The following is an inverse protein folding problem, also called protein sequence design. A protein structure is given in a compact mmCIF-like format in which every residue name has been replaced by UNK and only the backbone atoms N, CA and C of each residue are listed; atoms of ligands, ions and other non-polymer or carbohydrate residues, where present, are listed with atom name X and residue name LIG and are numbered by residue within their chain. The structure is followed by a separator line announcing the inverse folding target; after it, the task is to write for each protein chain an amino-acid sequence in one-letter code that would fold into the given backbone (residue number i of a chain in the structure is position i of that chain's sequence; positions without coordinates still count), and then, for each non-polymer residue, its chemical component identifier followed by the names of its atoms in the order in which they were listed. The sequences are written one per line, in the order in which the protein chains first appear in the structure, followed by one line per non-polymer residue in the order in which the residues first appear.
data_IF_118188010927
#
_entry.id   IF_118188010927
#
_cell.length_a   1.000
_cell.length_b   1.000
_cell.length_c   1.000
_cell.angle_alpha   90.00
_cell.angle_beta   90.00
_cell.angle_gamma   90.00
#
_symmetry.space_group_name_H-M   'P 1'
#
loop_
_entity.id
_entity.type
_entity.pdbx_description
1 polymer ?
#
# COMPACT_ATOMS: atom_id res chain seq x y z
N UNK A 1 -12.49 12.04 7.15
CA UNK A 1 -11.71 11.34 5.78
C UNK A 1 -13.25 10.21 5.24
N UNK A 2 -13.40 9.95 4.26
CA UNK A 2 -14.01 9.02 4.01
C UNK A 2 -13.36 7.84 3.13
N UNK A 3 -13.03 6.54 3.19
CA UNK A 3 -11.70 5.88 2.49
C UNK A 3 -13.40 4.44 1.91
N UNK A 4 -12.96 3.69 1.14
CA UNK A 4 -13.89 2.67 0.22
C UNK A 4 -12.57 2.20 -0.06
N UNK A 5 -12.85 0.53 -0.05
CA UNK A 5 -12.18 -0.60 -0.15
C UNK A 5 -12.33 -0.83 -1.52
N UNK A 6 -11.53 -0.76 -2.52
CA UNK A 6 -12.23 -0.96 -4.24
C UNK A 6 -11.72 -2.73 -4.31
N UNK A 7 -10.42 -2.73 -3.44
CA UNK A 7 -9.75 -4.16 -4.29
C UNK A 7 -9.31 -4.28 -2.45
N UNK A 8 -9.81 -5.94 -2.42
CA UNK A 8 -8.93 -6.71 -1.29
C UNK A 8 -9.30 -8.35 -1.52
N UNK A 9 -8.52 -9.05 -0.86
CA UNK A 9 -8.82 -10.69 -0.96
C UNK A 9 -10.23 -10.93 -0.40
N UNK A 10 -10.72 -10.58 0.57
CA UNK A 10 -12.01 -10.86 0.86
C UNK A 10 -13.48 -10.13 -0.03
N UNK A 11 -13.80 -10.78 -0.42
CA UNK A 11 -15.42 -9.88 -1.59
C UNK A 11 -16.24 -9.76 -0.34
N UNK A 12 -17.35 -8.96 -0.80
CA UNK A 12 -18.08 -8.73 -0.21
C UNK A 12 -19.60 -8.75 -0.98
N UNK A 13 -20.91 -9.80 -0.66
CA UNK A 13 -22.20 -9.07 -1.10
C UNK A 13 -21.51 -10.02 -2.90
N UNK A 14 -21.86 -8.79 -3.59
CA UNK A 14 -21.84 -8.66 -4.88
C UNK A 14 -20.34 -8.41 -5.30
N UNK A 15 -19.25 -8.06 -4.91
CA UNK A 15 -18.21 -7.28 -4.62
C UNK A 15 -17.28 -8.53 -4.71
N UNK A 16 -16.40 -8.58 -5.91
CA UNK A 16 -15.60 -9.60 -5.73
C UNK A 16 -13.79 -9.40 -4.91
N UNK A 17 -13.41 -10.49 -4.31
CA UNK A 17 -12.24 -10.28 -4.20
C UNK A 17 -10.89 -10.70 -5.25
N UNK A 18 -9.58 -10.09 -5.30
CA UNK A 18 -8.55 -10.89 -5.88
C UNK A 18 -7.21 -10.94 -4.88
N UNK A 19 -6.57 -11.30 -5.05
CA UNK A 19 -5.26 -11.00 -4.42
C UNK A 19 -4.48 -9.72 -4.94
N UNK A 20 -5.01 -8.54 -4.50
CA UNK A 20 -4.66 -6.97 -4.57
C UNK A 20 -5.27 -6.31 -3.26
N UNK A 21 -4.92 -4.93 -3.61
CA UNK A 21 -5.38 -3.90 -2.76
C UNK A 21 -5.45 -2.60 -3.48
N UNK A 22 -6.55 -1.84 -2.96
CA UNK A 22 -6.78 -0.41 -3.63
C UNK A 22 -7.62 0.09 -3.19
N UNK A 23 -7.47 1.75 -2.92
CA UNK A 23 -8.40 2.37 -2.00
C UNK A 23 -9.13 3.80 -2.92
N UNK A 24 -10.10 3.83 -2.65
CA UNK A 24 -10.44 5.28 -3.05
C UNK A 24 -10.61 5.84 -1.85
N UNK A 25 -10.04 7.38 -1.59
CA UNK A 25 -9.91 8.26 -0.48
C UNK A 25 -10.39 9.45 -0.88
N UNK A 26 -11.47 10.14 -0.29
CA UNK A 26 -12.02 11.57 -0.23
C UNK A 26 -11.29 11.79 1.14
N UNK A 27 -11.05 13.14 0.70
CA UNK A 27 -10.48 13.92 1.51
C UNK A 27 -9.90 15.41 1.45
N UNK A 28 -10.69 16.45 2.40
CA UNK A 28 -10.34 18.10 2.13
C UNK A 28 -11.40 18.72 0.55
N UNK A 29 -12.38 17.86 -0.02
CA UNK A 29 -13.04 17.78 -1.08
C UNK A 29 -12.47 17.38 -2.69
N UNK A 30 -11.30 16.49 -2.09
CA UNK A 30 -10.72 15.80 -3.40
C UNK A 30 -10.45 14.36 -3.27
N UNK A 31 -10.45 13.68 -4.35
CA UNK A 31 -10.89 12.55 -4.15
C UNK A 31 -8.99 11.36 -4.82
N UNK A 32 -8.71 10.69 -4.10
CA UNK A 32 -7.78 10.23 -4.49
C UNK A 32 -7.78 8.58 -4.56
N UNK A 33 -6.69 7.91 -4.89
CA UNK A 33 -6.81 6.15 -5.29
C UNK A 33 -5.31 6.12 -5.17
N UNK A 34 -5.63 5.22 -3.28
CA UNK A 34 -4.21 4.21 -3.62
C UNK A 34 -4.17 3.27 -4.15
N UNK A 35 -2.76 2.77 -4.85
CA UNK A 35 -3.25 1.69 -5.46
C UNK A 35 -4.34 1.30 -6.49
N UNK A 36 -3.81 -0.47 -7.48
CA UNK A 36 -5.10 -0.16 -8.58
C UNK A 36 -4.94 -2.18 -8.69
N UNK A 37 -4.72 -2.25 -7.54
CA UNK A 37 -5.40 -4.00 -7.58
C UNK A 37 -4.37 -5.14 -8.58
N UNK A 38 -4.86 -5.94 -8.12
CA UNK A 38 -4.00 -7.36 -9.42
C UNK A 38 -4.35 -7.54 -10.87
N UNK A 39 -5.81 -6.55 -10.94
CA UNK A 39 -6.49 -6.25 -12.11
C UNK A 39 -7.22 -5.07 -12.91
N UNK A 40 -8.15 -5.33 -13.38
CA UNK A 40 -8.89 -4.17 -13.59
C UNK A 40 -10.28 -4.37 -12.44
N UNK A 41 -10.28 -5.25 -11.17
CA UNK A 41 -11.50 -5.37 -10.48
C UNK A 41 -11.48 -4.21 -9.58
N UNK A 42 -11.03 -3.00 -8.98
CA UNK A 42 -10.82 -2.15 -8.44
C UNK A 42 -11.93 -1.09 -9.12
N UNK A 43 -11.72 -0.73 -10.53
CA UNK A 43 -12.41 -0.02 -11.45
C UNK A 43 -14.14 -0.81 -11.40
N UNK A 44 -14.55 -2.40 -11.67
CA UNK A 44 -15.24 -2.89 -11.64
C UNK A 44 -16.18 -3.11 -10.19
N UNK A 45 -15.83 -3.11 -8.72
CA UNK A 45 -16.37 -2.66 -8.05
C UNK A 45 -16.25 -1.22 -7.91
N UNK A 46 -15.72 0.05 -7.77
CA UNK A 46 -16.09 0.96 -7.72
C UNK A 46 -17.01 1.44 -8.73
N UNK A 47 -17.36 1.16 -10.03
CA UNK A 47 -18.86 1.26 -10.35
C UNK A 47 -19.96 0.48 -9.71
N UNK A 48 -19.48 -0.83 -9.25
CA UNK A 48 -20.96 -1.14 -8.42
C UNK A 48 -21.40 0.10 -7.07
N UNK A 49 -19.97 0.58 -6.57
CA UNK A 49 -20.33 1.54 -5.29
C UNK A 49 -20.69 3.13 -5.55
N UNK A 50 -21.14 2.99 -6.93
CA UNK A 50 -21.18 4.40 -7.28
C UNK A 50 -20.04 5.32 -7.60
N UNK A 51 -18.52 5.07 -7.24
CA UNK A 51 -17.66 5.71 -7.53
C UNK A 51 -16.75 5.69 -9.00
N UNK A 52 -17.17 6.79 -9.63
CA UNK A 52 -16.45 7.02 -11.01
C UNK A 52 -14.80 7.09 -10.86
N UNK A 53 -13.86 6.49 -11.40
CA UNK A 53 -12.22 6.69 -11.66
C UNK A 53 -12.01 7.69 -12.19
N UNK A 54 -12.99 8.34 -13.35
CA UNK A 54 -12.54 9.91 -14.02
C UNK A 54 -12.24 10.78 -12.60
N UNK A 55 -13.43 10.32 -11.94
CA UNK A 55 -13.13 11.75 -11.11
C UNK A 55 -11.72 11.73 -9.90
N UNK A 56 -11.46 10.67 -9.65
CA UNK A 56 -9.82 10.81 -8.79
C UNK A 56 -9.14 11.80 -9.08
N UNK A 57 -8.54 12.68 -8.47
CA UNK A 57 -7.74 14.20 -8.86
C UNK A 57 -6.23 13.69 -8.87
N UNK A 58 -6.06 12.72 -7.85
CA UNK A 58 -4.40 12.64 -7.93
C UNK A 58 -4.49 10.51 -7.32
N UNK A 59 -3.60 9.48 -7.96
CA UNK A 59 -3.65 8.63 -7.32
C UNK A 59 -1.73 8.29 -7.22
N UNK A 60 -1.81 7.57 -6.32
CA UNK A 60 -0.66 7.23 -5.94
C UNK A 60 -0.07 5.43 -5.87
N UNK A 61 1.10 5.32 -6.21
CA UNK A 61 0.94 3.70 -5.99
C UNK A 61 1.96 3.29 -4.83
N UNK A 62 1.60 2.44 -4.23
CA UNK A 62 2.44 2.01 -2.98
C UNK A 62 3.89 1.53 -2.44
N UNK A 63 4.02 0.46 -3.33
CA UNK A 63 4.80 -0.20 -4.45
C UNK A 63 4.91 -0.81 -5.75
N UNK A 64 5.85 -1.29 -6.07
CA UNK A 64 6.26 -1.51 -7.27
C UNK A 64 5.57 -3.62 -7.61
N UNK A 65 4.97 -3.88 -6.94
CA UNK A 65 4.37 -4.75 -7.27
C UNK A 65 2.80 -5.47 -8.09
N UNK A 66 2.82 -6.10 -8.67
CA UNK A 66 1.41 -6.45 -9.59
C UNK A 66 0.40 -5.99 -8.78
N UNK A 67 -0.16 -6.74 -7.58
CA UNK A 67 -1.10 -6.93 -7.24
C UNK A 67 -1.43 -5.87 -6.45
N UNK A 68 -0.34 -4.67 -7.00
CA UNK A 68 -0.93 -2.93 -6.30
C UNK A 68 -1.05 -2.15 -7.71
N UNK A 69 -0.39 -2.44 -8.72
CA UNK A 69 0.12 -2.21 -10.20
C UNK A 69 -0.75 -2.61 -11.11
N UNK A 70 -1.62 -3.66 -11.54
CA UNK A 70 -1.96 -4.15 -12.39
C UNK A 70 -2.58 -3.32 -13.43
N UNK A 71 -3.84 -2.62 -12.15
CA UNK A 71 -4.92 -1.42 -13.11
C UNK A 71 -4.34 -0.91 -13.21
N UNK A 72 -3.05 -0.36 -13.42
CA UNK A 72 -3.17 1.06 -13.27
C UNK A 72 -3.61 1.74 -15.38
N UNK A 73 -3.31 0.07 -16.15
CA UNK A 73 -3.71 0.35 -17.74
C UNK A 73 -5.06 1.16 -17.34
N UNK A 74 -5.84 0.27 -16.98
CA UNK A 74 -7.36 0.89 -16.52
C UNK A 74 -7.63 2.06 -16.00
N UNK A 75 -7.15 2.14 -15.09
CA UNK A 75 -6.66 3.89 -14.56
C UNK A 75 -6.68 4.61 -15.42
N UNK A 76 -5.66 4.83 -15.97
CA UNK A 76 -4.72 6.07 -17.17
C UNK A 76 -6.14 5.95 -18.29
N UNK A 77 -7.06 4.80 -18.85
CA UNK A 77 -7.84 4.83 -19.79
C UNK A 77 -8.95 5.23 -19.29
N UNK A 78 -9.07 5.03 -17.72
CA UNK A 78 -10.97 5.58 -17.12
C UNK A 78 -10.17 7.03 -16.72
N UNK A 79 -9.35 7.48 -16.61
CA UNK A 79 -9.13 9.16 -15.87
C UNK A 79 -8.20 9.61 -16.92
N UNK A 80 -8.27 10.92 -17.25
CA UNK A 80 -7.41 11.79 -18.21
C UNK A 80 -6.81 12.92 -17.33
N UNK A 81 -7.23 13.00 -16.33
CA UNK A 81 -6.86 14.31 -15.38
C UNK A 81 -5.81 14.17 -14.15
N UNK A 82 -5.77 12.68 -13.46
CA UNK A 82 -5.09 13.30 -12.51
C UNK A 82 -3.31 12.92 -12.69
N UNK A 83 -2.23 12.88 -11.85
CA UNK A 83 -1.13 13.13 -12.09
C UNK A 83 -1.20 11.36 -10.64
N UNK A 84 -0.33 10.96 -11.15
CA UNK A 84 0.12 9.67 -10.92
C UNK A 84 1.60 9.08 -9.85
N UNK A 85 1.58 9.27 -8.83
CA UNK A 85 2.54 9.42 -8.21
C UNK A 85 3.15 8.13 -7.87
N UNK A 86 4.16 7.86 -8.38
CA UNK A 86 4.98 6.91 -7.87
C UNK A 86 6.60 7.11 -7.33
N UNK A 87 7.30 5.44 -6.06
CA UNK A 87 8.81 6.05 -5.94
C UNK A 87 9.38 6.08 -6.96
N UNK A 88 10.79 6.83 -6.79
CA UNK A 88 11.86 6.99 -7.83
C UNK A 88 12.27 5.87 -8.40
N UNK A 89 12.44 5.17 -7.25
CA UNK A 89 12.85 3.66 -7.55
C UNK A 89 11.49 2.30 -8.01
N UNK A 90 10.72 2.70 -8.20
CA UNK A 90 9.78 1.68 -9.03
C UNK A 90 10.12 1.40 -10.45
N UNK A 91 10.72 0.87 -10.61
CA UNK A 91 10.87 0.10 -11.35
C UNK A 91 10.12 -1.12 -12.02
N UNK A 92 10.39 -1.46 -13.62
CA UNK A 92 9.76 -2.85 -14.06
C UNK A 92 10.95 -4.02 -13.74
N UNK A 93 10.91 -4.04 -12.80
CA UNK A 93 12.34 -5.27 -12.20
C UNK A 93 12.23 -5.83 -11.02
N UNK A 94 10.94 -6.04 -10.64
CA UNK A 94 10.42 -6.88 -9.40
C UNK A 94 10.39 -8.43 -9.43
N UNK A 95 11.09 -9.45 -8.74
CA UNK A 95 10.66 -10.79 -9.06
C UNK A 95 10.98 -11.48 -7.78
N UNK A 96 10.29 -12.29 -7.89
CA UNK A 96 9.98 -13.42 -6.62
C UNK A 96 10.26 -14.67 -7.18
N UNK A 97 10.83 -15.86 -6.03
CA UNK A 97 11.80 -16.98 -6.33
C UNK A 97 13.15 -17.08 -6.41
N UNK A 98 13.80 -18.49 -6.85
CA UNK A 98 14.97 -18.43 -6.32
C UNK A 98 15.52 -18.43 -7.85
N UNK A 99 16.73 -17.74 -8.38
CA UNK A 99 17.50 -17.90 -9.21
C UNK A 99 16.76 -17.90 -10.90
N UNK A 100 17.09 -18.84 -11.64
CA UNK A 100 16.52 -19.09 -13.07
C UNK A 100 15.06 -19.14 -12.72
N UNK A 101 14.40 -19.60 -11.47
CA UNK A 101 12.82 -19.94 -11.62
C UNK A 101 12.21 -18.64 -10.99
N UNK A 102 13.29 -17.44 -10.90
CA UNK A 102 12.18 -16.00 -10.24
C UNK A 102 11.05 -15.96 -11.68
N UNK A 103 9.73 -15.81 -11.19
CA UNK A 103 9.18 -15.06 -11.62
C UNK A 103 8.75 -13.46 -11.66
N UNK A 104 8.51 -13.02 -12.74
CA UNK A 104 8.03 -11.61 -12.88
C UNK A 104 7.11 -11.31 -12.04
N UNK A 105 6.90 -9.95 -10.94
CA UNK A 105 6.09 -9.74 -9.90
C UNK A 105 5.37 -8.11 -10.06
N UNK A 106 6.46 -7.34 -10.76
CA UNK A 106 6.69 -6.41 -10.87
C UNK A 106 5.29 -5.29 -11.96
N UNK A 107 5.99 -4.08 -11.78
CA UNK A 107 4.48 -3.28 -12.77
C UNK A 107 4.46 -3.83 -13.82
N UNK A 108 3.14 -3.59 -15.14
CA UNK A 108 2.90 -4.00 -16.32
C UNK A 108 4.23 -3.16 -17.12
N UNK A 109 4.50 -4.35 -17.90
CA UNK A 109 5.57 -3.90 -18.97
C UNK A 109 5.38 -2.40 -19.73
N UNK A 110 6.03 -1.51 -19.77
CA UNK A 110 6.49 0.30 -20.83
C UNK A 110 4.95 0.76 -19.68
N UNK A 111 4.13 0.53 -19.09
CA UNK A 111 3.00 1.31 -18.54
C UNK A 111 3.41 2.77 -17.79
N UNK A 112 5.28 2.93 -17.23
CA UNK A 112 5.77 4.01 -16.93
C UNK A 112 6.46 4.73 -17.97
N UNK A 113 6.78 4.60 -19.16
CA UNK A 113 7.28 5.22 -19.86
C UNK A 113 5.86 5.68 -21.04
N UNK A 114 4.94 4.81 -21.25
CA UNK A 114 3.67 5.24 -21.85
C UNK A 114 2.61 6.15 -21.21
N UNK A 115 2.91 6.53 -20.06
CA UNK A 115 2.37 7.71 -19.04
C UNK A 115 3.24 8.71 -18.41
N UNK A 116 4.84 8.77 -19.14
CA UNK A 116 5.35 10.01 -18.71
C UNK A 116 4.95 10.72 -18.18
N UNK A 117 3.82 11.78 -18.78
CA UNK A 117 3.48 12.93 -18.81
C UNK A 117 2.91 13.31 -17.53
N UNK A 118 2.10 11.65 -16.99
CA UNK A 118 1.53 11.64 -15.69
C UNK A 118 1.96 11.42 -14.58
N UNK A 119 2.86 10.46 -14.48
CA UNK A 119 3.80 10.07 -13.67
C UNK A 119 4.80 10.87 -13.05
N UNK A 120 4.51 11.54 -11.75
CA UNK A 120 5.47 11.40 -10.94
C UNK A 120 6.34 11.10 -10.02
N UNK A 121 7.55 11.50 -10.25
CA UNK A 121 8.50 10.50 -8.69
C UNK A 121 9.51 11.45 -8.30
N UNK A 122 8.69 12.23 -6.93
CA UNK A 122 9.24 12.89 -6.02
C UNK A 122 10.34 11.92 -5.44
N UNK A 123 11.82 13.13 -5.22
CA UNK A 123 12.40 12.67 -4.66
C UNK A 123 12.58 12.79 -2.73
N UNK A 124 12.41 11.96 -1.73
CA UNK A 124 12.10 12.39 -0.51
C UNK A 124 10.80 12.40 -0.58
N UNK A 125 10.39 12.56 1.15
CA UNK A 125 9.26 12.96 1.39
C UNK A 125 8.76 14.17 0.62
N UNK A 126 7.61 14.28 0.37
CA UNK A 126 6.90 15.51 -0.74
C UNK A 126 5.44 15.55 -0.50
N UNK A 127 4.99 16.81 -0.09
CA UNK A 127 3.87 17.21 0.22
C UNK A 127 3.25 16.91 -1.83
N UNK A 128 2.13 16.09 -1.90
CA UNK A 128 1.64 16.07 -3.28
C UNK A 128 0.11 17.07 -3.09
N UNK A 129 -0.83 17.05 -1.93
CA UNK A 129 -1.43 18.19 -2.03
C UNK A 129 -1.20 18.57 -0.72
N UNK A 130 -2.59 19.72 -0.23
CA UNK A 130 -2.44 20.68 0.84
C UNK A 130 -2.93 19.05 2.24
N UNK A 131 -1.42 18.96 2.68
CA UNK A 131 -1.67 17.97 3.83
C UNK A 131 -2.05 16.63 3.55
N UNK A 132 -1.52 15.98 2.70
CA UNK A 132 -0.89 14.87 1.53
C UNK A 132 0.49 14.62 1.48
N UNK A 133 0.88 13.78 1.80
CA UNK A 133 2.35 13.19 1.53
C UNK A 133 2.38 12.01 1.02
N UNK A 134 3.33 12.13 0.00
CA UNK A 134 4.37 10.37 -0.03
C UNK A 134 5.78 10.38 0.74
N UNK A 135 5.74 9.33 1.59
CA UNK A 135 6.75 8.95 2.51
C UNK A 135 7.81 7.80 1.96
N UNK A 136 9.00 8.02 1.20
CA UNK A 136 9.46 7.00 0.96
C UNK A 136 10.33 6.34 2.09
N UNK A 137 10.58 5.25 2.30
CA UNK A 137 11.58 4.25 2.94
C UNK A 137 13.17 4.76 2.92
N UNK A 138 13.52 4.95 4.15
CA UNK A 138 14.83 4.98 4.00
C UNK A 138 15.94 4.11 4.85
N UNK A 139 15.16 3.58 5.52
CA UNK A 139 16.19 2.38 6.84
C UNK A 139 17.16 1.38 5.73
N UNK A 140 17.87 1.28 6.21
CA UNK A 140 18.95 0.20 6.07
C UNK A 140 18.82 -1.00 6.21
N UNK A 141 19.58 -2.12 5.23
CA UNK A 141 19.59 -3.23 5.66
C UNK A 141 18.17 -4.27 5.29
N UNK A 142 16.94 -3.46 4.77
CA UNK A 142 15.70 -3.82 4.38
C UNK A 142 15.74 -5.51 3.11
N UNK A 143 17.19 -5.44 2.51
CA UNK A 143 17.69 -6.53 1.75
C UNK A 143 17.75 -7.67 2.43
N UNK A 144 17.71 -7.94 3.50
CA UNK A 144 17.61 -9.29 4.47
C UNK A 144 16.38 -9.52 4.48
N UNK A 145 15.14 -8.41 4.33
CA UNK A 145 14.26 -8.71 4.55
C UNK A 145 13.67 -9.50 3.39
N UNK A 146 13.81 -8.88 1.98
CA UNK A 146 14.29 -9.39 0.63
C UNK A 146 14.04 -10.58 0.33
N UNK A 147 15.45 -10.94 0.84
CA UNK A 147 16.15 -12.46 1.01
C UNK A 147 15.41 -13.71 1.41
N UNK A 148 15.20 -13.36 2.73
CA UNK A 148 14.17 -14.09 3.47
C UNK A 148 12.83 -14.50 2.93
N UNK A 149 12.36 -13.18 2.68
CA UNK A 149 10.98 -13.72 1.94
C UNK A 149 11.08 -13.93 0.15
N UNK A 150 12.32 -14.29 -0.64
CA UNK A 150 12.67 -14.32 -1.64
C UNK A 150 12.22 -13.53 -2.73
N UNK A 151 11.91 -11.97 -2.73
CA UNK A 151 11.94 -11.15 -2.76
C UNK A 151 13.09 -10.52 -3.99
N UNK A 152 13.17 -9.96 -4.94
CA UNK A 152 14.28 -9.66 -5.79
C UNK A 152 14.29 -8.57 -6.94
N UNK A 153 14.82 -7.55 -6.87
CA UNK A 153 14.89 -6.31 -7.79
C UNK A 153 16.41 -7.05 -9.13
N UNK A 154 15.65 -6.65 -9.73
CA UNK A 154 17.00 -6.62 -11.24
C UNK A 154 17.71 -5.90 -11.71
N UNK A 155 18.52 -5.99 -10.88
CA UNK A 155 20.08 -4.43 -12.07
C UNK A 155 20.50 -5.07 -12.97
N UNK A 156 20.68 -4.73 -14.05
CA UNK A 156 21.05 -4.99 -15.69
C UNK A 156 20.72 -6.42 -15.33
N UNK A 157 22.01 -7.65 -15.77
CA UNK A 157 21.93 -8.67 -15.66
C UNK A 157 21.61 -9.75 -14.16
N UNK A 158 21.80 -9.08 -13.18
CA UNK A 158 21.80 -9.63 -11.65
C UNK A 158 20.52 -9.62 -11.17
N UNK A 159 19.99 -10.39 -10.57
CA UNK A 159 19.08 -10.38 -9.23
C UNK A 159 20.30 -10.56 -8.24
N UNK A 160 18.99 -9.29 -7.01
CA UNK A 160 19.49 -8.98 -6.07
C UNK A 160 18.54 -8.80 -4.42
N UNK A 161 18.60 -9.00 -3.57
CA UNK A 161 17.34 -9.08 -2.71
C UNK A 161 16.78 -8.09 -2.98
N UNK A 162 15.54 -7.71 -2.81
CA UNK A 162 14.66 -6.52 -2.67
C UNK A 162 14.83 -5.57 -1.45
N UNK A 163 14.79 -4.36 -1.83
CA UNK A 163 15.52 -3.16 -0.40
C UNK A 163 14.32 -2.82 -0.30
N UNK A 164 12.86 -2.90 -1.22
CA UNK A 164 11.68 -2.05 -1.29
C UNK A 164 12.14 -0.37 -1.14
N UNK A 165 13.22 -0.10 -2.18
CA UNK A 165 13.07 1.21 -1.94
C UNK A 165 12.38 1.87 -3.00
N UNK A 166 11.44 0.88 -3.83
CA UNK A 166 10.44 1.53 -4.43
C UNK A 166 9.22 1.52 -3.33
N UNK A 167 8.74 1.13 -1.94
CA UNK A 167 8.17 1.32 -1.37
C UNK A 167 8.08 2.54 -1.04
N UNK A 168 6.76 3.18 -0.62
CA UNK A 168 6.18 4.74 -0.13
C UNK A 168 4.52 4.29 0.76
N UNK A 169 4.80 5.54 2.15
CA UNK A 169 3.29 5.68 2.55
C UNK A 169 3.23 6.87 1.74
N UNK A 170 1.39 6.30 1.98
CA UNK A 170 0.98 7.84 1.86
C UNK A 170 -0.23 8.34 2.98
N UNK A 171 0.31 9.57 3.35
CA UNK A 171 -0.16 10.14 4.68
C UNK A 171 -0.89 11.43 4.88
N UNK A 172 -1.96 11.27 5.18
CA UNK A 172 -2.40 12.29 5.27
C UNK A 172 -2.68 12.84 6.84
N UNK A 173 -2.77 14.48 6.85
CA UNK A 173 -2.39 15.18 8.29
C UNK A 173 -3.97 15.54 8.70
N UNK A 174 -4.14 15.66 9.22
CA UNK A 174 -5.54 15.78 9.64
C UNK A 174 -5.74 16.94 11.17
N UNK A 175 -6.57 17.46 11.58
CA UNK A 175 -6.84 17.83 12.93
C UNK A 175 -6.25 17.30 14.17
N UNK A 176 -6.62 15.95 13.48
CA UNK A 176 -6.55 14.75 15.03
C UNK A 176 -5.11 14.14 14.83
N UNK A 177 -4.91 14.03 13.82
CA UNK A 177 -3.19 13.40 13.91
C UNK A 177 -2.94 13.02 12.62
N UNK A 178 -1.79 12.18 12.23
CA UNK A 178 -1.56 11.67 11.36
C UNK A 178 -2.75 10.15 10.46
N UNK A 179 -2.86 10.36 9.58
CA UNK A 179 -3.36 9.24 8.93
C UNK A 179 -2.40 8.40 7.69
N UNK A 180 -1.95 6.93 8.07
CA UNK A 180 -0.91 6.26 7.22
C UNK A 180 -1.50 5.24 6.59
N UNK A 181 -1.67 5.37 5.49
CA UNK A 181 -1.79 3.73 4.23
C UNK A 181 -0.29 3.68 3.73
N UNK A 182 0.35 2.06 4.04
CA UNK A 182 0.94 1.23 3.54
C UNK A 182 0.66 0.28 3.04
N UNK A 183 0.66 -0.01 2.36
CA UNK A 183 -0.82 -1.52 1.75
C UNK A 183 -0.15 -2.54 1.86
N UNK A 184 1.26 -2.53 1.40
CA UNK A 184 2.45 -4.22 2.24
C UNK A 184 3.00 -4.22 3.60
N UNK A 185 3.53 -3.03 3.80
CA UNK A 185 4.64 -2.62 5.00
C UNK A 185 5.79 -3.99 5.06
N UNK A 186 6.38 -4.09 3.42
CA UNK A 186 7.39 -4.94 3.38
C UNK A 186 8.34 -4.19 3.96
N UNK A 187 8.67 -3.19 4.08
CA UNK A 187 10.41 -2.63 4.95
C UNK A 187 9.52 -3.06 6.80
N UNK A 188 8.26 -3.43 7.15
CA UNK A 188 7.99 -3.99 8.34
C UNK A 188 7.04 -2.65 8.53
N UNK A 189 5.87 -3.15 9.65
CA UNK A 189 4.75 -1.92 10.10
C UNK A 189 5.65 -0.96 10.66
N UNK A 190 6.21 -2.01 11.63
CA UNK A 190 6.88 -1.06 12.96
C UNK A 190 7.97 -0.05 12.28
N UNK A 191 8.56 -0.57 11.47
CA UNK A 191 9.57 0.03 10.32
C UNK A 191 8.91 1.98 9.91
N UNK A 192 7.64 1.34 9.17
CA UNK A 192 7.19 2.75 8.57
C UNK A 192 6.25 3.14 9.80
N UNK A 193 5.73 2.72 10.74
CA UNK A 193 5.28 3.90 11.99
C UNK A 193 6.58 4.55 12.54
N UNK A 194 7.84 4.28 12.61
CA UNK A 194 9.22 4.84 12.74
C UNK A 194 9.08 6.24 12.05
N UNK A 195 9.63 5.94 10.63
CA UNK A 195 10.03 6.88 9.65
C UNK A 195 8.79 7.58 9.68
N UNK A 196 7.78 7.53 9.47
CA UNK A 196 6.70 8.41 9.39
C UNK A 196 6.27 9.41 10.45
N UNK A 197 6.48 8.88 11.85
CA UNK A 197 6.56 9.72 13.18
C UNK A 197 7.92 10.16 12.88
N UNK A 198 8.98 10.10 13.11
CA UNK A 198 10.40 10.86 12.31
C UNK A 198 10.25 12.11 11.40
N UNK A 199 9.80 11.66 9.82
CA UNK A 199 9.26 12.34 9.22
C UNK A 199 8.30 13.46 9.69
N UNK A 200 7.30 13.33 10.45
CA UNK A 200 6.59 14.15 11.28
C UNK A 200 6.82 14.84 12.61
N UNK A 201 8.22 14.69 12.79
CA UNK A 201 8.65 15.27 14.33
C UNK A 201 7.39 15.05 15.05
N UNK A 202 7.13 13.54 15.34
CA UNK A 202 6.65 12.78 16.14
C UNK A 202 4.85 12.90 16.27
N UNK A 203 4.61 13.67 15.61
CA UNK A 203 2.95 14.03 15.45
C UNK A 203 2.17 12.40 15.92
N UNK A 204 1.37 12.77 16.29
CA UNK A 204 0.37 11.72 17.13
C UNK A 204 -0.23 11.02 15.49
N UNK A 205 -0.10 9.62 15.56
CA UNK A 205 -0.78 9.08 14.32
C UNK A 205 -1.83 8.32 15.17
N UNK A 206 -2.69 8.71 14.45
CA UNK A 206 -4.39 8.47 14.71
C UNK A 206 -4.72 7.07 14.19
N UNK A 207 -4.42 6.87 12.91
CA UNK A 207 -4.56 5.37 11.87
C UNK A 207 -3.68 4.47 11.58
N UNK A 208 -3.57 3.43 11.41
CA UNK A 208 -2.65 2.89 10.21
C UNK A 208 -3.54 2.01 9.17
N UNK A 209 -3.59 1.93 8.01
CA UNK A 209 -4.24 1.47 6.99
C UNK A 209 -3.31 0.53 5.75
N UNK A 210 -3.89 -0.94 5.72
CA UNK A 210 -2.93 -1.11 5.27
C UNK A 210 -2.68 -2.84 4.91
N UNK A 211 -1.88 -3.73 4.79
CA UNK A 211 -1.31 -4.48 4.90
C UNK A 211 -0.26 -5.05 5.93
N UNK A 212 -0.36 -5.56 6.44
CA UNK A 212 1.24 -6.13 7.48
C UNK A 212 2.38 -7.09 6.52
N UNK A 213 2.01 -7.47 5.73
CA UNK A 213 2.54 -8.57 4.90
C UNK A 213 3.38 -9.91 6.11
N UNK A 214 2.13 -10.00 6.99
CA UNK A 214 2.36 -11.62 7.78
C UNK A 214 2.15 -12.71 7.26
N UNK A 215 1.88 -12.95 6.46
CA UNK A 215 1.11 -14.19 5.95
C UNK A 215 2.25 -14.90 6.03
N UNK A 216 3.38 -15.18 5.75
CA UNK A 216 4.56 -16.08 6.25
C UNK A 216 5.30 -16.22 7.23
N UNK A 217 4.85 -15.22 8.27
CA UNK A 217 5.63 -15.47 9.63
C UNK A 217 5.04 -16.10 10.69
N UNK A 218 5.95 -16.79 11.62
CA UNK A 218 5.54 -17.41 12.52
C UNK A 218 3.99 -16.79 13.39
N UNK A 219 3.36 -17.72 14.33
CA UNK A 219 2.88 -17.01 14.81
C UNK A 219 3.46 -16.10 16.19
N UNK A 220 4.83 -16.85 16.35
CA UNK A 220 5.59 -15.87 17.63
C UNK A 220 6.11 -14.08 17.52
N UNK A 221 6.44 -14.58 15.86
CA UNK A 221 6.73 -13.02 15.05
C UNK A 221 5.48 -12.02 14.88
N UNK A 222 4.51 -12.90 15.02
CA UNK A 222 2.87 -11.84 14.47
C UNK A 222 2.64 -11.70 15.80
N UNK A 223 2.71 -11.88 17.03
CA UNK A 223 2.63 -11.47 18.30
C UNK A 223 3.42 -10.30 18.79
N UNK A 224 4.84 -10.49 18.36
CA UNK A 224 6.03 -9.81 18.27
C UNK A 224 5.16 -8.25 17.58
N UNK A 225 4.66 -8.45 16.32
CA UNK A 225 4.52 -7.16 15.57
C UNK A 225 3.04 -6.46 16.78
N UNK A 226 2.31 -7.50 17.29
CA UNK A 226 0.97 -6.97 18.17
C UNK A 226 1.27 -6.26 18.90
N UNK A 227 2.56 -6.55 20.25
CA UNK A 227 3.37 -5.81 20.98
C UNK A 227 3.75 -4.77 20.30
N UNK A 228 4.78 -4.19 19.06
CA UNK A 228 5.27 -3.26 18.63
C UNK A 228 4.12 -2.60 18.44
N UNK A 229 3.24 -2.86 17.73
CA UNK A 229 1.50 -2.05 17.56
C UNK A 229 0.82 -1.16 18.59
N UNK A 230 0.98 -2.20 19.50
CA UNK A 230 0.60 -1.38 20.98
C UNK A 230 1.41 -0.46 21.70
N UNK A 231 2.77 -0.78 21.82
CA UNK A 231 3.52 0.60 21.86
C UNK A 231 4.01 1.70 21.43
N UNK A 232 3.28 1.72 20.39
CA UNK A 232 3.32 2.72 19.13
C UNK A 232 2.20 3.85 18.86
N UNK A 233 1.37 2.95 20.22
CA UNK A 233 0.16 4.24 20.89
C UNK A 233 -1.23 4.40 20.21
N UNK A 234 -0.49 3.25 18.74
CA UNK A 234 -1.94 3.71 17.59
C UNK A 234 -2.94 2.93 18.13
N UNK A 235 -4.07 3.33 18.04
CA UNK A 235 -5.46 2.78 18.36
C UNK A 235 -6.50 2.68 17.09
N UNK A 236 -6.33 2.47 15.69
CA UNK A 236 -7.01 2.39 14.77
C UNK A 236 -5.96 1.61 13.74
N UNK A 237 -5.76 0.44 14.10
CA UNK A 237 -4.89 -0.48 12.86
C UNK A 237 -6.33 -1.13 11.53
N UNK A 238 -6.08 -0.68 10.65
CA UNK A 238 -7.36 -1.38 9.91
C UNK A 238 -6.93 -2.39 8.44
N UNK A 239 -6.34 -3.54 8.52
CA UNK A 239 -5.70 -4.23 7.88
C UNK A 239 -6.33 -5.93 7.42
N UNK A 240 -5.84 -5.85 6.11
CA UNK A 240 -6.44 -7.02 5.47
C UNK A 240 -5.02 -7.92 4.20
N UNK A 241 -4.98 -8.06 2.79
CA UNK A 241 -4.92 -7.93 1.86
C UNK A 241 -3.45 -9.33 2.41
N UNK A 242 -2.19 -8.80 2.58
CA UNK A 242 -1.02 -9.64 2.69
C UNK A 242 -0.35 -10.00 4.18
N UNK A 243 -1.67 -9.34 4.82
CA UNK A 243 -1.35 -9.30 6.34
C UNK A 243 -1.81 -10.98 6.59
N UNK A 244 -3.07 -11.55 6.11
CA UNK A 244 -3.36 -12.71 5.69
C UNK A 244 -4.03 -13.19 6.91
N UNK A 245 -5.18 -14.80 7.08
CA UNK A 245 -6.37 -14.58 8.29
C UNK A 245 -5.93 -14.99 9.32
N UNK A 246 -5.12 -16.08 9.17
CA UNK A 246 -4.04 -16.76 10.48
C UNK A 246 -3.53 -15.37 11.11
N UNK A 247 -2.76 -14.59 10.99
CA UNK A 247 -1.99 -13.64 11.61
C UNK A 247 -3.00 -12.65 11.71
N UNK A 248 -4.20 -12.24 11.10
CA UNK A 248 -5.27 -11.37 11.77
C UNK A 248 -5.63 -11.85 12.65
N UNK A 249 -5.90 -12.89 13.17
CA UNK A 249 -6.96 -13.87 14.18
C UNK A 249 -5.51 -13.51 15.18
N UNK A 250 -4.75 -13.58 15.16
CA UNK A 250 -3.63 -13.45 16.26
C UNK A 250 -3.75 -12.20 16.72
N UNK A 251 -3.45 -11.12 15.71
CA UNK A 251 -3.45 -9.80 15.73
C UNK A 251 -4.44 -9.02 16.71
N UNK A 252 -6.12 -9.75 16.52
CA UNK A 252 -7.21 -9.27 16.81
C UNK A 252 -7.26 -9.76 18.52
N UNK A 253 -7.04 -11.05 18.77
CA UNK A 253 -6.56 -11.12 20.14
C UNK A 253 -5.57 -10.81 20.62
N UNK A 254 -4.68 -10.38 20.37
CA UNK A 254 -3.94 -9.30 21.11
C UNK A 254 -4.04 -7.90 21.24
N UNK A 255 -4.94 -7.23 20.40
CA UNK A 255 -5.33 -5.62 19.82
C UNK A 255 -6.72 -5.64 20.38
N UNK A 256 -7.50 -6.54 20.30
CA UNK A 256 -8.80 -6.03 20.60
C UNK A 256 -9.65 -5.49 19.62
N UNK A 257 -10.21 -4.01 19.97
CA UNK A 257 -10.80 -3.36 19.10
C UNK A 257 -9.92 -2.39 18.51
N UNK A 258 -8.61 -2.17 18.73
CA UNK A 258 -7.61 -1.53 18.25
C UNK A 258 -7.29 -1.92 16.81
N UNK A 259 -7.85 -3.18 16.20
CA UNK A 259 -7.66 -3.67 14.98
C UNK A 259 -8.69 -3.79 14.18
N UNK A 260 -9.42 -3.84 13.12
CA UNK A 260 -10.06 -4.28 12.13
C UNK A 260 -9.40 -5.13 10.64
N UNK A 261 -9.99 -5.90 9.95
CA UNK A 261 -10.03 -5.91 8.78
C UNK A 261 -10.82 -5.56 7.91
N UNK A 262 -10.44 -4.78 7.16
CA UNK A 262 -11.12 -5.18 5.64
C UNK A 262 -11.62 -5.61 5.01
N UNK A 263 -12.55 -5.50 4.01
CA UNK A 263 -13.20 -5.93 2.53
C UNK A 263 -13.74 -4.86 1.79
N UNK A 264 -13.61 -6.03 0.03
CA UNK A 264 -14.16 -5.27 -1.08
C UNK A 264 -15.43 -4.29 -0.13
N UNK A 265 -15.61 -3.15 -0.53
CA UNK A 265 -16.52 -2.29 -0.56
C UNK A 265 -16.88 -1.70 0.71
N UNK A 266 -16.09 -2.13 1.86
CA UNK A 266 -15.98 -1.83 3.43
C UNK A 266 -15.87 0.41 3.19
N UNK A 267 -16.87 0.68 3.84
CA UNK A 267 -16.32 2.25 4.27
C UNK A 267 -15.66 2.37 5.23
N UNK A 268 -14.29 3.37 5.78
CA UNK A 268 -14.19 3.84 6.96
C UNK A 268 -14.48 5.31 6.75
N UNK A 269 -14.23 5.98 7.73
CA UNK A 269 -14.81 7.15 8.03
C UNK A 269 -13.87 7.46 9.65
N UNK A 270 -13.01 8.54 9.18
CA UNK A 270 -11.85 8.70 10.02
C UNK A 270 -11.77 10.39 10.40
#
# INVERSE_FOLDING_TARGET
MKITVLSDNIGCGTLKGEWGLSFHIEFNGKKYLLDTGGSELFRTNAKQLGIDIADVDCAVLSHAHYDHSRGMEAFFRANSKADFFVSPNAFENCYAGLGFLSRYIGLPKGILPSNKDRIKAPSGIAEIDKDVFVVPHSTDGLSKIGRRSHLYVRRGWRYVPDDFSHEQSLVFRTESGLIIFNSCSHSGADVVMEEVGKAFHNENVRAYLGGLHLFRLSDGEVRNIAVKIQESGIKRVITGHCTGERAYTILKSSLGDDIDQFHCGMIIEL
#
